data_IF_953286069541
#
_entry.id   IF_953286069541
#
_cell.length_a   1.000
_cell.length_b   1.000
_cell.length_c   1.000
_cell.angle_alpha   90.00
_cell.angle_beta   90.00
_cell.angle_gamma   90.00
#
_symmetry.space_group_name_H-M   'P 1'
#
loop_
_entity.id
_entity.type
_entity.pdbx_description
1 polymer ?
#
# COMPACT_ATOMS: atom_id res chain seq x y z
N UNK A 1 4.90 64.84 -21.09
CA UNK A 1 3.84 64.08 -20.68
C UNK A 1 3.82 62.53 -21.81
N UNK A 2 3.52 62.84 -22.92
CA UNK A 2 3.67 61.59 -23.93
C UNK A 2 4.44 59.99 -23.59
N UNK A 3 6.36 60.52 -23.31
CA UNK A 3 7.00 59.80 -22.92
C UNK A 3 6.74 59.02 -21.62
N UNK A 4 5.87 59.56 -20.69
CA UNK A 4 5.66 58.92 -19.41
C UNK A 4 4.44 58.53 -19.13
N UNK A 5 3.36 58.54 -20.51
CA UNK A 5 2.22 58.29 -20.44
C UNK A 5 2.45 56.54 -21.44
N UNK A 6 3.42 56.84 -22.06
CA UNK A 6 4.12 55.41 -22.72
C UNK A 6 4.72 54.57 -22.13
N UNK A 7 5.60 55.22 -20.98
CA UNK A 7 6.41 54.03 -19.87
C UNK A 7 4.90 53.46 -19.34
N UNK A 8 4.25 54.55 -18.43
CA UNK A 8 2.98 53.75 -17.69
C UNK A 8 1.89 52.54 -18.41
N UNK A 9 1.96 52.98 -19.84
CA UNK A 9 1.41 51.88 -20.58
C UNK A 9 2.45 50.44 -20.39
N UNK A 10 3.15 50.76 -20.56
CA UNK A 10 4.47 49.78 -20.94
C UNK A 10 4.40 48.66 -19.35
N UNK A 11 4.69 49.42 -18.03
CA UNK A 11 4.60 49.05 -17.34
C UNK A 11 3.26 47.95 -16.73
N UNK A 12 1.94 48.51 -17.01
CA UNK A 12 0.97 47.95 -16.87
C UNK A 12 0.54 46.82 -17.74
N UNK A 13 1.09 46.90 -19.01
CA UNK A 13 1.40 45.26 -20.32
C UNK A 13 1.97 44.58 -18.99
N UNK A 14 3.53 45.09 -18.25
CA UNK A 14 4.25 44.27 -17.98
C UNK A 14 3.67 43.46 -16.88
N UNK A 15 3.33 44.12 -16.16
CA UNK A 15 2.69 43.77 -14.72
C UNK A 15 1.43 42.54 -15.03
N UNK A 16 1.19 42.34 -15.96
CA UNK A 16 0.29 40.77 -16.03
C UNK A 16 0.64 40.01 -15.32
N UNK A 17 0.08 39.48 -14.34
CA UNK A 17 0.39 38.49 -13.12
C UNK A 17 -0.02 37.33 -14.16
N UNK A 18 1.13 36.50 -14.78
CA UNK A 18 0.72 35.43 -15.36
C UNK A 18 0.27 34.40 -13.79
N UNK A 19 -0.77 34.10 -13.62
CA UNK A 19 -1.11 33.02 -12.74
C UNK A 19 -0.80 31.59 -13.43
N UNK A 20 0.48 31.04 -12.65
CA UNK A 20 1.21 30.23 -13.18
C UNK A 20 0.67 28.78 -13.31
N UNK A 21 -0.39 28.55 -12.20
CA UNK A 21 -1.47 28.12 -12.13
C UNK A 21 -2.84 27.63 -11.65
N UNK A 22 -3.67 27.09 -12.26
CA UNK A 22 -5.09 27.04 -11.60
C UNK A 22 -5.38 26.17 -10.64
N UNK A 23 -5.41 26.20 -9.29
CA UNK A 23 -6.20 25.48 -8.21
C UNK A 23 -7.25 24.33 -8.84
N UNK A 24 -8.15 24.96 -9.80
CA UNK A 24 -9.35 24.13 -10.02
C UNK A 24 -9.00 23.10 -11.39
N UNK A 25 -7.85 23.01 -11.98
CA UNK A 25 -7.30 21.87 -12.56
C UNK A 25 -6.71 20.54 -11.85
N UNK A 26 -6.46 20.62 -10.81
CA UNK A 26 -5.84 20.05 -9.80
C UNK A 26 -6.54 19.29 -8.75
N UNK A 27 -7.24 18.04 -8.83
CA UNK A 27 -7.91 17.08 -8.13
C UNK A 27 -7.40 17.00 -6.53
N UNK A 28 -8.18 17.90 -5.74
CA UNK A 28 -7.75 17.96 -4.23
C UNK A 28 -8.02 16.47 -3.43
N UNK A 29 -7.78 15.98 -2.84
CA UNK A 29 -8.29 14.13 -1.82
C UNK A 29 -9.36 13.74 -1.81
N UNK A 30 -9.86 15.30 -1.58
CA UNK A 30 -12.01 15.03 -1.29
C UNK A 30 -12.51 14.76 -2.73
N UNK A 31 -12.21 15.06 -4.17
CA UNK A 31 -12.36 15.58 -5.19
C UNK A 31 -11.52 13.86 -6.06
N UNK A 32 -10.98 12.91 -5.55
CA UNK A 32 -10.27 11.70 -5.67
C UNK A 32 -11.16 10.84 -4.56
N UNK A 33 -12.29 10.11 -5.08
CA UNK A 33 -12.82 8.94 -4.31
C UNK A 33 -11.86 8.07 -3.45
N UNK A 34 -10.74 7.66 -3.83
CA UNK A 34 -10.04 6.60 -3.38
C UNK A 34 -8.90 7.48 -2.80
N UNK A 35 -8.79 8.72 -2.77
CA UNK A 35 -7.81 9.32 -1.70
C UNK A 35 -8.93 9.71 -0.59
N UNK A 36 -10.02 10.37 -1.10
CA UNK A 36 -11.25 10.46 0.61
C UNK A 36 -11.38 9.14 1.05
N UNK A 37 -11.67 8.22 0.43
CA UNK A 37 -11.97 6.56 1.25
C UNK A 37 -10.89 6.74 2.52
N UNK A 38 -9.99 6.56 2.08
CA UNK A 38 -8.33 5.96 2.14
C UNK A 38 -8.13 7.02 3.48
N UNK A 39 -8.32 8.12 3.46
CA UNK A 39 -8.23 9.28 4.71
C UNK A 39 -9.45 9.26 5.61
N UNK A 40 -10.73 9.01 5.51
CA UNK A 40 -11.62 8.73 5.75
C UNK A 40 -11.71 7.29 6.51
N UNK A 41 -10.58 6.43 6.93
CA UNK A 41 -10.94 5.22 7.64
C UNK A 41 -9.87 5.67 8.87
N UNK A 42 -10.89 4.94 10.27
CA UNK A 42 -10.88 4.82 11.40
C UNK A 42 -9.49 4.19 11.47
N UNK A 43 -8.55 4.54 12.80
CA UNK A 43 -7.64 3.30 13.13
C UNK A 43 -8.24 2.27 13.66
N UNK A 44 -7.84 1.20 13.83
CA UNK A 44 -7.95 -0.13 13.78
C UNK A 44 -9.45 -0.73 12.87
N UNK A 45 -9.66 -0.24 12.03
CA UNK A 45 -10.35 -0.86 10.99
C UNK A 45 -9.91 -1.85 10.18
N UNK A 46 -8.50 -2.08 9.87
CA UNK A 46 -8.08 -3.38 9.32
C UNK A 46 -8.64 -4.75 9.52
N UNK A 47 -9.41 -5.33 9.32
CA UNK A 47 -9.56 -6.74 9.40
C UNK A 47 -8.88 -8.10 9.21
N UNK A 48 -8.09 -7.68 8.63
CA UNK A 48 -7.12 -8.83 8.13
C UNK A 48 -6.37 -9.84 9.14
N UNK A 49 -6.14 -10.63 8.81
CA UNK A 49 -5.21 -11.36 9.93
C UNK A 49 -4.41 -12.25 8.91
N UNK A 50 -2.84 -12.46 9.21
CA UNK A 50 -2.08 -13.47 9.01
C UNK A 50 -1.79 -14.92 8.79
N UNK A 51 -2.20 -15.57 8.03
CA UNK A 51 -2.52 -17.05 8.03
C UNK A 51 -1.14 -17.88 7.17
N UNK A 52 -1.17 -19.30 7.33
CA UNK A 52 -0.37 -19.93 6.88
C UNK A 52 1.03 -19.47 6.29
N UNK A 53 1.61 -19.43 7.07
CA UNK A 53 3.01 -18.43 7.44
C UNK A 53 4.16 -19.68 6.56
N UNK A 54 4.47 -19.57 5.80
CA UNK A 54 6.10 -20.56 5.50
C UNK A 54 6.69 -19.32 4.69
N UNK A 55 8.10 -20.46 4.64
CA UNK A 55 9.19 -20.38 3.82
C UNK A 55 8.92 -20.83 2.48
N UNK A 56 8.94 -19.88 0.80
CA UNK A 56 9.17 -20.18 -0.11
C UNK A 56 10.05 -19.24 -1.07
N UNK A 57 10.75 -19.64 -1.45
CA UNK A 57 11.82 -19.07 -2.56
C UNK A 57 12.89 -18.14 -1.81
N UNK A 58 13.07 -19.00 -0.73
CA UNK A 58 13.89 -17.43 0.11
C UNK A 58 12.87 -16.41 1.17
N UNK A 59 11.84 -16.36 0.59
CA UNK A 59 10.84 -15.03 1.50
C UNK A 59 10.30 -15.67 2.16
N UNK A 60 9.42 -15.34 3.36
CA UNK A 60 8.26 -15.67 4.19
C UNK A 60 7.34 -14.94 3.23
N UNK A 61 6.17 -15.95 3.27
CA UNK A 61 5.09 -16.09 2.43
C UNK A 61 3.90 -16.08 2.99
N UNK A 62 2.84 -15.46 2.99
CA UNK A 62 1.73 -15.82 4.21
C UNK A 62 0.23 -14.87 2.98
N UNK A 63 -0.91 -15.78 3.74
CA UNK A 63 -2.02 -15.41 2.79
C UNK A 63 -2.83 -14.11 4.22
N UNK A 64 -2.99 -13.49 3.75
CA UNK A 64 -3.88 -12.24 4.60
C UNK A 64 -5.64 -12.69 4.31
N UNK A 65 -6.12 -12.79 5.54
CA UNK A 65 -7.93 -13.27 5.16
C UNK A 65 -8.32 -12.12 6.10
N UNK A 66 -9.70 -12.27 5.66
CA UNK A 66 -10.56 -11.12 6.94
C UNK A 66 -10.92 -12.22 8.04
N UNK A 67 -10.72 -11.37 9.26
CA UNK A 67 -11.14 -12.24 10.22
C UNK A 67 -12.01 -12.91 10.65
N UNK A 68 -13.61 -12.42 10.01
CA UNK A 68 -15.22 -12.32 9.86
C UNK A 68 -15.25 -12.77 8.45
N UNK A 69 -15.41 -14.30 7.63
CA UNK A 69 -15.88 -14.27 6.62
C UNK A 69 -17.48 -13.54 6.28
N UNK A 70 -17.60 -12.69 5.69
CA UNK A 70 -19.05 -12.06 5.56
C UNK A 70 -19.50 -13.19 4.63
N UNK A 71 -20.71 -13.36 5.14
CA UNK A 71 -21.81 -14.29 4.61
C UNK A 71 -22.21 -13.92 3.02
N UNK A 72 -22.37 -13.15 2.21
CA UNK A 72 -22.44 -13.12 0.69
C UNK A 72 -21.18 -13.14 -0.05
N UNK A 73 -21.03 -14.30 -1.44
CA UNK A 73 -19.67 -14.55 -1.75
C UNK A 73 -19.33 -13.52 -2.84
N UNK A 74 -20.52 -12.42 -3.06
CA UNK A 74 -19.96 -11.25 -3.89
C UNK A 74 -18.92 -9.90 -3.52
N UNK A 75 -19.10 -9.85 -1.96
CA UNK A 75 -18.21 -8.90 -1.32
C UNK A 75 -17.31 -9.73 -0.31
N UNK A 76 -17.01 -10.74 -0.49
CA UNK A 76 -16.18 -11.27 0.53
C UNK A 76 -14.55 -11.15 -0.29
N UNK A 77 -13.97 -10.37 0.75
CA UNK A 77 -12.31 -9.92 0.32
C UNK A 77 -11.77 -12.01 0.60
N UNK A 78 -11.18 -11.81 -1.20
CA UNK A 78 -10.14 -12.92 -1.40
C UNK A 78 -9.03 -13.08 -0.83
N UNK A 79 -8.37 -13.98 -0.55
CA UNK A 79 -7.25 -14.25 -0.06
C UNK A 79 -6.17 -12.90 -0.88
N UNK A 80 -4.99 -12.44 0.13
CA UNK A 80 -4.19 -12.03 -0.60
C UNK A 80 -2.84 -12.65 0.34
N UNK A 81 -1.60 -12.56 -0.80
CA UNK A 81 -0.73 -12.90 -1.01
C UNK A 81 0.11 -11.71 -0.13
N UNK A 82 0.82 -12.21 0.82
CA UNK A 82 2.18 -11.15 1.63
C UNK A 82 3.45 -11.96 1.33
N UNK A 83 4.32 -11.09 0.86
CA UNK A 83 5.99 -12.01 0.62
C UNK A 83 6.68 -10.42 1.15
N UNK A 84 7.68 -11.09 2.48
CA UNK A 84 8.65 -10.33 2.92
C UNK A 84 10.07 -11.22 2.85
N UNK A 85 10.86 -10.57 1.61
CA UNK A 85 11.59 -10.78 1.24
C UNK A 85 13.13 -9.84 2.31
N UNK A 86 13.96 -10.52 2.33
CA UNK A 86 15.31 -10.10 3.13
C UNK A 86 16.77 -9.87 2.18
N UNK A 87 17.47 -8.77 2.30
CA UNK A 87 18.73 -8.42 1.30
C UNK A 87 18.86 -7.98 2.38
N UNK A 88 20.93 -8.25 1.65
CA UNK A 88 21.76 -7.92 2.13
C UNK A 88 21.69 -6.08 2.88
N UNK A 89 22.84 -5.57 3.49
CA UNK A 89 22.61 -4.48 4.13
C UNK A 89 21.45 -4.35 5.36
N UNK A 90 20.60 -4.94 5.33
CA UNK A 90 19.30 -5.13 6.63
C UNK A 90 17.79 -4.51 5.81
N UNK A 91 18.06 -4.72 4.36
CA UNK A 91 16.80 -4.08 3.53
C UNK A 91 15.57 -5.37 3.64
N UNK A 92 14.69 -4.71 3.85
CA UNK A 92 13.34 -5.88 4.24
C UNK A 92 12.27 -5.26 3.00
N UNK A 93 11.87 -6.01 2.07
CA UNK A 93 10.72 -5.59 1.27
C UNK A 93 9.64 -6.31 1.40
N UNK A 94 8.59 -5.96 1.60
CA UNK A 94 7.35 -6.43 1.83
C UNK A 94 6.16 -6.18 0.44
N UNK A 95 6.06 -7.14 0.30
CA UNK A 95 4.73 -7.13 -1.36
C UNK A 95 3.53 -7.55 -0.52
N UNK A 96 2.76 -7.38 -0.92
CA UNK A 96 1.15 -7.55 -1.08
C UNK A 96 0.07 -7.65 -2.35
N UNK A 97 -0.32 -8.69 -2.85
CA UNK A 97 -0.80 -8.83 -4.12
C UNK A 97 -1.91 -9.81 -3.73
N UNK A 98 -2.60 -10.04 -5.08
CA UNK A 98 -3.90 -10.75 -4.61
C UNK A 98 -3.82 -12.33 -4.99
N UNK A 99 -4.15 -13.14 -4.71
CA UNK A 99 -3.64 -14.48 -4.77
C UNK A 99 -4.41 -14.89 -6.42
N UNK A 100 -3.21 -14.96 -7.03
CA UNK A 100 -3.25 -15.25 -8.51
C UNK A 100 -3.99 -16.45 -8.74
N UNK A 101 -3.83 -17.59 -7.81
CA UNK A 101 -4.40 -19.42 -8.31
C UNK A 101 -5.73 -18.97 -7.84
N UNK A 102 -6.81 -17.64 -7.47
CA UNK A 102 -7.87 -17.40 -7.53
C UNK A 102 -8.30 -16.49 -8.94
N UNK A 103 -7.61 -16.36 -9.81
CA UNK A 103 -7.81 -15.71 -11.29
C UNK A 103 -8.35 -14.32 -11.34
N UNK A 104 -7.79 -13.61 -10.42
CA UNK A 104 -8.22 -12.18 -10.39
C UNK A 104 -8.14 -11.73 -12.12
N UNK A 105 -9.28 -10.29 -12.15
CA UNK A 105 -9.72 -10.44 -12.88
C UNK A 105 -8.03 -9.46 -14.25
N UNK A 106 -7.24 -8.76 -13.83
CA UNK A 106 -5.87 -8.49 -14.56
C UNK A 106 -5.19 -8.55 -13.11
N UNK A 107 -3.61 -8.88 -13.96
CA UNK A 107 -2.97 -8.73 -12.67
C UNK A 107 -2.23 -6.93 -12.51
N UNK A 108 -1.84 -6.93 -10.88
CA UNK A 108 -2.35 -5.40 -10.76
C UNK A 108 -0.40 -5.00 -11.00
N UNK A 109 -0.36 -3.79 -11.70
CA UNK A 109 0.70 -2.87 -12.03
C UNK A 109 1.69 -3.27 -11.50
N UNK A 110 3.42 -3.81 -11.57
CA UNK A 110 4.41 -3.62 -11.03
C UNK A 110 5.53 -3.15 -11.56
N UNK A 111 5.63 -1.88 -10.70
CA UNK A 111 6.85 -1.19 -11.30
C UNK A 111 7.96 -1.74 -12.30
N UNK A 112 8.17 -1.89 -13.50
CA UNK A 112 9.40 -2.72 -14.07
C UNK A 112 10.34 -1.46 -13.82
N UNK A 113 12.00 -2.52 -13.60
CA UNK A 113 12.97 -1.45 -14.48
C UNK A 113 13.66 -0.41 -13.36
N UNK A 114 12.47 -0.15 -11.70
CA UNK A 114 13.57 0.25 -10.76
C UNK A 114 14.12 -0.65 -9.58
N UNK A 115 13.74 -2.06 -9.84
CA UNK A 115 14.99 -2.80 -8.65
C UNK A 115 15.57 -3.17 -10.18
N UNK A 116 16.86 -2.92 -9.78
CA UNK A 116 17.88 -3.29 -10.70
C UNK A 116 18.40 -4.67 -10.43
N UNK A 117 18.85 -5.84 -11.41
CA UNK A 117 19.28 -7.21 -11.13
C UNK A 117 20.28 -7.14 -9.82
N UNK A 118 21.05 -6.57 -9.67
CA UNK A 118 22.00 -6.33 -8.05
C UNK A 118 21.44 -5.93 -7.00
N UNK A 119 20.21 -5.26 -7.20
CA UNK A 119 19.47 -5.73 -5.93
C UNK A 119 18.79 -7.31 -5.60
N UNK A 120 18.86 -7.70 -6.47
CA UNK A 120 17.96 -9.46 -6.68
C UNK A 120 19.39 -9.85 -6.07
N UNK A 121 20.54 -10.04 -6.86
CA UNK A 121 21.58 -10.36 -6.10
C UNK A 121 22.21 -10.24 -4.80
N UNK A 122 21.57 -9.34 -4.26
CA UNK A 122 21.79 -9.06 -2.61
C UNK A 122 20.82 -9.99 -1.85
N UNK A 123 19.58 -11.15 -2.34
CA UNK A 123 18.84 -11.87 -1.49
C UNK A 123 19.53 -12.53 -0.73
N UNK A 124 18.74 -11.92 0.75
CA UNK A 124 19.36 -13.82 1.94
C UNK A 124 18.42 -14.30 1.85
N UNK A 125 18.55 -15.90 1.39
CA UNK A 125 17.48 -16.90 1.36
C UNK A 125 17.21 -17.43 2.83
N UNK A 126 16.33 -16.86 3.10
CA UNK A 126 15.67 -17.57 4.54
C UNK A 126 15.47 -18.80 4.71
N UNK A 127 15.76 -19.59 5.48
CA UNK A 127 15.43 -20.94 6.00
C UNK A 127 14.97 -21.01 6.68
N UNK A 128 14.46 -20.50 7.79
CA UNK A 128 13.81 -20.73 9.13
C UNK A 128 12.79 -19.55 9.57
N UNK A 129 11.76 -19.48 9.65
CA UNK A 129 11.13 -19.02 10.63
C UNK A 129 10.40 -19.41 11.81
N UNK A 130 10.58 -17.96 12.54
CA UNK A 130 10.71 -18.45 14.13
C UNK A 130 9.17 -18.20 14.51
N UNK A 131 8.68 -18.75 15.50
CA UNK A 131 7.76 -17.92 16.42
C UNK A 131 7.58 -17.66 17.62
N UNK A 132 7.46 -16.85 18.04
CA UNK A 132 7.04 -15.93 19.37
C UNK A 132 5.91 -15.48 19.70
N UNK A 133 5.22 -15.19 20.59
CA UNK A 133 4.40 -14.57 21.18
C UNK A 133 4.30 -12.92 21.91
N UNK A 134 3.76 -12.15 21.26
CA UNK A 134 4.00 -11.06 22.03
C UNK A 134 2.95 -11.08 23.18
N UNK A 135 3.98 -10.30 23.76
CA UNK A 135 3.01 -10.08 25.11
C UNK A 135 1.60 -9.29 24.60
N UNK A 136 0.67 -10.35 25.26
CA UNK A 136 -0.85 -9.65 25.35
C UNK A 136 -1.58 -9.82 23.78
N UNK A 137 -0.62 -10.60 23.02
CA UNK A 137 -1.33 -11.30 21.34
C UNK A 137 -1.96 -12.80 22.17
N UNK A 138 -2.94 -13.13 21.58
CA UNK A 138 -3.54 -14.53 21.48
C UNK A 138 -2.73 -15.92 20.85
N UNK A 139 -2.41 -15.09 19.93
CA UNK A 139 -1.78 -16.24 18.65
C UNK A 139 -0.31 -15.63 18.54
N UNK A 140 0.12 -16.53 17.80
CA UNK A 140 1.93 -16.39 18.15
C UNK A 140 2.13 -15.22 17.08
N UNK A 141 3.24 -14.58 17.01
CA UNK A 141 3.54 -14.13 15.54
C UNK A 141 5.17 -14.35 14.73
N UNK A 142 5.27 -14.44 13.42
CA UNK A 142 6.05 -15.21 12.96
C UNK A 142 7.65 -14.34 13.00
N UNK A 143 8.50 -14.66 13.38
CA UNK A 143 9.94 -14.23 13.55
C UNK A 143 10.56 -14.77 12.47
N UNK A 144 11.57 -13.37 11.47
CA UNK A 144 12.56 -13.90 10.63
C UNK A 144 13.82 -12.86 10.78
N UNK A 145 14.92 -13.30 10.60
CA UNK A 145 16.23 -12.86 10.43
C UNK A 145 16.14 -11.42 9.24
N UNK A 146 16.83 -10.46 9.60
CA UNK A 146 17.24 -9.30 8.81
C UNK A 146 18.65 -9.07 8.49
N UNK A 147 19.47 -8.76 9.63
CA UNK A 147 20.37 -7.94 9.77
C UNK A 147 21.38 -8.98 11.64
N UNK A 148 22.53 -8.71 11.74
CA UNK A 148 23.34 -8.71 12.44
C UNK A 148 22.42 -8.19 13.95
N UNK A 149 21.12 -8.35 14.72
CA UNK A 149 20.97 -7.33 15.92
C UNK A 149 19.36 -6.81 15.21
N UNK A 150 18.92 -7.39 14.38
CA UNK A 150 17.66 -6.57 13.71
C UNK A 150 16.83 -8.11 13.29
N UNK A 151 15.29 -8.10 13.49
CA UNK A 151 14.17 -9.20 12.93
C UNK A 151 13.52 -8.27 12.77
N UNK A 152 12.38 -9.17 11.65
CA UNK A 152 10.90 -8.63 11.36
C UNK A 152 10.77 -9.88 12.07
N UNK A 153 9.10 -9.23 12.30
CA UNK A 153 8.24 -9.88 12.74
C UNK A 153 6.58 -9.46 11.96
N UNK A 154 5.97 -10.94 11.95
CA UNK A 154 4.72 -10.60 10.84
C UNK A 154 3.66 -11.29 12.33
N UNK A 155 2.76 -9.59 12.93
CA UNK A 155 1.90 -10.52 13.87
C UNK A 155 1.04 -10.77 13.19
N UNK A 156 0.36 -11.49 13.56
CA UNK A 156 -0.84 -12.76 12.96
C UNK A 156 -2.28 -11.74 13.23
N UNK A 157 -2.55 -11.25 14.28
CA UNK A 157 -3.81 -10.66 14.76
C UNK A 157 -3.34 -9.15 16.01
N UNK A 158 -3.88 -8.08 15.84
CA UNK A 158 -3.99 -7.87 14.68
C UNK A 158 -3.26 -7.79 13.43
N UNK A 159 -3.12 -7.55 12.10
CA UNK A 159 -2.28 -7.83 11.21
C UNK A 159 -1.39 -6.97 11.36
N UNK A 160 0.00 -6.97 11.40
CA UNK A 160 0.89 -6.51 11.80
C UNK A 160 2.41 -6.47 11.03
N UNK A 161 3.12 -5.28 10.47
CA UNK A 161 4.84 -6.26 10.09
C UNK A 161 5.79 -5.50 10.66
N UNK A 162 6.52 -5.60 11.40
CA UNK A 162 7.49 -4.53 12.10
C UNK A 162 8.85 -5.03 12.21
N UNK A 163 9.67 -4.12 12.26
CA UNK A 163 11.40 -4.74 12.52
C UNK A 163 11.36 -4.13 13.57
N UNK A 164 12.45 -4.84 14.74
CA UNK A 164 12.91 -4.50 15.65
C UNK A 164 13.91 -5.19 16.13
N UNK A 165 14.56 -4.60 17.33
CA UNK A 165 16.07 -4.77 17.78
C UNK A 165 15.94 -6.80 18.06
N UNK A 166 16.68 -7.37 18.44
CA UNK A 166 16.70 -8.82 18.13
C UNK A 166 17.35 -8.74 19.89
N UNK A 167 17.49 -7.99 20.35
CA UNK A 167 18.31 -8.41 21.84
C UNK A 167 18.70 -6.64 22.13
N UNK A 168 18.18 -6.67 23.96
CA UNK A 168 18.06 -5.35 24.72
C UNK A 168 16.74 -5.18 24.71
N UNK A 169 16.41 -3.78 24.73
CA UNK A 169 14.48 -3.54 24.54
C UNK A 169 13.65 -3.97 24.11
N UNK A 170 13.94 -4.61 22.35
CA UNK A 170 13.24 -5.20 21.47
C UNK A 170 12.70 -4.06 20.89
N UNK A 171 13.45 -2.73 20.78
CA UNK A 171 12.62 -1.37 20.17
C UNK A 171 11.82 -1.77 18.75
N UNK A 172 10.96 -1.21 18.50
CA UNK A 172 10.26 -1.46 17.31
C UNK A 172 10.92 -0.31 16.00
N UNK A 173 11.86 -0.08 15.21
CA UNK A 173 12.13 0.14 14.39
C UNK A 173 11.51 0.82 13.48
N UNK A 174 10.61 0.10 12.28
CA UNK A 174 9.78 0.91 11.54
C UNK A 174 8.73 -0.66 11.62
N UNK A 175 7.21 -0.18 11.72
CA UNK A 175 6.06 -0.76 11.76
C UNK A 175 5.34 -0.53 10.43
N UNK A 176 4.56 -1.17 9.73
CA UNK A 176 3.27 -1.12 9.18
C UNK A 176 2.33 -1.71 9.28
N UNK A 177 1.15 -1.00 9.47
CA UNK A 177 -0.33 -1.11 9.87
C UNK A 177 -0.33 -1.36 11.70
N UNK A 178 0.79 -0.57 12.04
CA UNK A 178 0.38 -0.20 13.68
C UNK A 178 -1.02 0.47 14.21
N UNK A 179 -1.19 1.30 13.68
CA UNK A 179 -2.86 1.69 13.65
C UNK A 179 -3.61 1.21 12.69
N UNK A 180 -3.60 -0.21 11.99
CA UNK A 180 -5.10 -0.80 11.58
C UNK A 180 -5.27 0.04 10.62
N UNK A 181 -4.65 0.33 9.77
CA UNK A 181 -5.26 1.32 8.27
C UNK A 181 -4.94 0.76 7.13
N UNK A 182 -4.19 -0.57 7.22
CA UNK A 182 -4.39 -1.24 6.19
C UNK A 182 -6.06 -1.28 5.08
N UNK A 183 -5.17 -1.38 4.15
CA UNK A 183 -6.16 -1.66 2.99
C UNK A 183 -5.91 -2.20 1.60
N UNK A 184 -6.87 -2.78 1.26
CA UNK A 184 -6.69 -3.40 -0.15
C UNK A 184 -7.47 -3.36 -1.12
N UNK A 185 -8.12 -2.91 -1.95
CA UNK A 185 -9.33 -2.47 -2.59
C UNK A 185 -9.26 -3.63 -3.93
N UNK A 186 -9.84 -4.83 -4.01
CA UNK A 186 -9.37 -6.07 -4.81
C UNK A 186 -10.52 -5.97 -5.76
N UNK A 187 -9.84 -5.65 -7.01
CA UNK A 187 -9.88 -5.47 -8.53
C UNK A 187 -11.68 -6.37 -8.57
N UNK A 188 -12.61 -5.91 -8.97
CA UNK A 188 -13.74 -6.41 -9.45
C UNK A 188 -14.14 -6.28 -11.19
N UNK A 189 -15.01 -7.14 -11.79
CA UNK A 189 -15.28 -6.61 -13.53
C UNK A 189 -16.69 -5.80 -12.71
N UNK A 190 -16.50 -4.95 -13.78
CA UNK A 190 -18.31 -4.04 -13.83
C UNK A 190 -18.80 -5.21 -14.62
N UNK A 191 -20.17 -5.03 -13.25
CA UNK A 191 -21.76 -5.49 -13.72
C UNK A 191 -22.71 -4.75 -14.41
N UNK A 192 -23.49 -4.91 -14.96
CA UNK A 192 -24.82 -4.23 -15.88
C UNK A 192 -25.11 -3.40 -14.32
N UNK A 193 -25.45 -2.23 -14.29
CA UNK A 193 -25.99 -1.24 -13.28
C UNK A 193 -24.82 -0.75 -12.52
N UNK A 194 -23.47 -1.12 -12.69
CA UNK A 194 -22.76 -0.65 -11.90
C UNK A 194 -21.70 1.05 -11.84
N UNK A 195 -22.42 2.19 -11.58
CA UNK A 195 -22.02 2.87 -11.57
C UNK A 195 -20.41 3.72 -11.27
N UNK A 196 -19.32 2.91 -11.81
CA UNK A 196 -18.12 3.28 -11.17
C UNK A 196 -17.58 4.45 -11.72
N UNK A 197 -17.84 5.33 -12.84
CA UNK A 197 -17.16 6.13 -13.64
C UNK A 197 -16.71 7.63 -12.78
N UNK A 198 -15.79 8.05 -13.00
CA UNK A 198 -15.48 9.11 -12.25
C UNK A 198 -15.24 10.60 -13.15
N UNK A 199 -15.90 11.02 -12.99
CA UNK A 199 -15.76 13.01 -14.01
C UNK A 199 -15.07 13.71 -13.54
N UNK A 200 -14.01 14.09 -14.15
CA UNK A 200 -13.58 15.64 -13.56
C UNK A 200 -13.59 16.58 -14.65
N UNK A 201 -14.17 17.61 -14.73
CA UNK A 201 -14.08 18.57 -15.60
C UNK A 201 -14.98 17.63 -16.93
N UNK A 202 -13.93 17.93 -18.26
CA UNK A 202 -14.81 17.41 -19.44
C UNK A 202 -13.85 16.28 -19.86
N UNK A 203 -13.71 15.45 -18.38
CA UNK A 203 -12.90 14.13 -18.62
C UNK A 203 -13.75 13.41 -17.98
N UNK A 204 -13.94 12.25 -18.25
CA UNK A 204 -14.63 10.70 -17.89
C UNK A 204 -13.57 9.60 -18.41
N UNK A 205 -12.96 9.10 -16.46
CA UNK A 205 -12.56 7.81 -16.67
C UNK A 205 -13.60 6.96 -16.40
N UNK A 206 -13.38 5.60 -17.62
CA UNK A 206 -14.82 4.68 -17.26
C UNK A 206 -14.44 4.02 -16.32
N UNK A 207 -13.22 3.55 -15.36
CA UNK A 207 -12.94 2.63 -14.32
C UNK A 207 -13.52 1.15 -14.56
N UNK A 208 -12.84 0.08 -15.12
CA UNK A 208 -13.44 -0.98 -16.30
C UNK A 208 -13.32 -2.08 -14.58
N UNK A 209 -12.33 -1.71 -13.88
CA UNK A 209 -12.04 -2.54 -12.88
C UNK A 209 -12.24 -2.27 -11.51
N UNK A 210 -13.24 -1.59 -11.43
CA UNK A 210 -13.72 -0.85 -10.19
C UNK A 210 -12.50 -0.25 -9.64
N UNK A 211 -12.64 0.45 -7.72
CA UNK A 211 -11.26 0.91 -7.53
C UNK A 211 -10.15 0.29 -7.64
N UNK A 212 -8.76 0.05 -7.32
CA UNK A 212 -7.98 -0.78 -7.40
C UNK A 212 -6.85 -0.22 -6.24
N UNK A 213 -7.56 0.43 -5.44
CA UNK A 213 -5.95 1.48 -4.60
C UNK A 213 -5.67 0.62 -3.54
N UNK A 214 -4.23 0.81 -2.54
CA UNK A 214 -3.89 0.12 -1.84
C UNK A 214 -3.30 0.98 -0.70
N UNK A 215 -3.64 0.78 0.56
CA UNK A 215 -2.71 1.95 1.50
C UNK A 215 -2.26 1.15 2.62
N UNK A 216 -0.85 1.78 3.36
CA UNK A 216 0.04 1.11 4.34
C UNK A 216 -0.30 1.71 5.59
#
# INVERSE_FOLDING_TARGET
MRSLLFVLSLICFASQTALSWKKEEFRSCDQTPFCKRARSRAPGACSLIASDVSIADGDLVAKLLPKIANQSDEDQIKPLVLSLSVYADGIVRLRIDEDHTLNPPKKRFRVPDVVVSEFDEKKIWLQKVATETIAGDATPSSVIYVSDGYEAVVRHEPFEVFVREKSGDRRRVVSLNSHGLFDFEQLRKKAEGDNWEEKFRTHTDSRPYAYQGSWS
#
